data_IF_863611008075
#
_entry.id   IF_863611008075
#
_cell.length_a   1.000
_cell.length_b   1.000
_cell.length_c   1.000
_cell.angle_alpha   90.00
_cell.angle_beta   90.00
_cell.angle_gamma   90.00
#
_symmetry.space_group_name_H-M   'P 1'
#
loop_
_entity.id
_entity.type
_entity.pdbx_description
1 polymer ?
#
# COMPACT_ATOMS: atom_id res chain seq x y z
N UNK A 1 -28.21 6.99 -38.12
CA UNK A 1 -27.63 7.98 -36.60
C UNK A 1 -27.94 7.37 -35.57
N UNK A 2 -27.14 6.51 -35.01
CA UNK A 2 -27.69 6.19 -33.68
C UNK A 2 -26.42 6.05 -32.99
N UNK A 3 -26.39 7.19 -31.72
CA UNK A 3 -24.79 7.11 -30.86
C UNK A 3 -25.27 6.09 -29.93
N UNK A 4 -24.31 5.51 -30.15
CA UNK A 4 -24.11 4.54 -28.59
C UNK A 4 -22.91 4.90 -27.62
N UNK A 5 -23.17 6.36 -26.91
CA UNK A 5 -22.27 6.69 -25.99
C UNK A 5 -21.43 5.51 -24.71
N UNK A 6 -20.25 5.26 -24.50
CA UNK A 6 -19.10 5.02 -23.59
C UNK A 6 -19.77 5.60 -22.32
N UNK A 7 -20.35 4.98 -21.09
CA UNK A 7 -20.22 5.80 -19.88
C UNK A 7 -19.10 5.15 -19.25
N UNK A 8 -18.03 6.01 -19.10
CA UNK A 8 -17.22 6.28 -18.77
C UNK A 8 -17.70 6.54 -16.94
N UNK A 9 -16.99 4.89 -15.68
CA UNK A 9 -17.42 5.18 -14.77
C UNK A 9 -16.41 6.29 -13.98
N UNK A 10 -17.09 7.32 -13.59
CA UNK A 10 -15.82 8.32 -12.97
C UNK A 10 -16.75 7.73 -11.07
N UNK A 11 -15.49 7.02 -10.44
CA UNK A 11 -15.64 7.04 -9.03
C UNK A 11 -15.77 8.45 -8.32
N UNK A 12 -16.71 8.65 -7.44
CA UNK A 12 -16.61 9.95 -6.39
C UNK A 12 -15.38 9.21 -5.24
N UNK A 13 -14.57 10.50 -5.48
CA UNK A 13 -13.64 10.79 -4.54
C UNK A 13 -14.31 11.76 -3.63
N UNK A 14 -14.85 10.95 -2.64
CA UNK A 14 -15.24 11.43 -1.19
C UNK A 14 -14.62 10.83 -0.27
N UNK A 15 -13.10 11.09 0.34
CA UNK A 15 -12.51 10.64 1.41
C UNK A 15 -12.91 12.52 2.35
N UNK A 16 -13.60 12.15 3.30
CA UNK A 16 -14.02 12.83 4.27
C UNK A 16 -13.09 12.26 5.36
N UNK A 17 -12.19 13.18 5.34
CA UNK A 17 -11.14 13.25 6.75
C UNK A 17 -11.99 13.76 8.05
N UNK A 18 -11.42 13.53 8.77
CA UNK A 18 -11.78 13.94 10.32
C UNK A 18 -11.30 15.31 10.63
N UNK A 19 -12.44 15.97 10.43
CA UNK A 19 -12.28 17.94 11.05
C UNK A 19 -12.93 17.60 12.33
N UNK A 20 -11.88 17.72 13.06
CA UNK A 20 -12.12 18.66 14.43
C UNK A 20 -11.06 18.15 15.94
N UNK A 21 -10.01 18.54 15.29
CA UNK A 21 -8.99 18.45 16.85
C UNK A 21 -8.23 19.82 16.88
N UNK A 22 -8.79 20.90 16.83
CA UNK A 22 -7.70 21.97 17.23
C UNK A 22 -8.70 22.56 18.42
N UNK A 23 -8.16 21.99 19.66
CA UNK A 23 -7.81 22.30 20.82
C UNK A 23 -6.28 22.73 21.06
N UNK A 24 -6.47 24.07 21.40
CA UNK A 24 -5.26 24.92 22.16
C UNK A 24 -4.71 24.45 23.17
N UNK A 25 -3.48 23.64 23.20
CA UNK A 25 -3.13 22.73 24.04
C UNK A 25 -2.43 24.01 24.82
N UNK A 26 -2.02 25.48 25.68
CA UNK A 26 -1.29 26.15 25.96
C UNK A 26 -0.22 24.84 26.58
N UNK A 27 0.88 25.02 26.02
CA UNK A 27 2.29 24.34 27.17
C UNK A 27 2.89 25.47 27.41
N UNK A 28 3.04 25.44 29.00
CA UNK A 28 4.00 26.34 29.70
C UNK A 28 5.15 25.25 29.42
N UNK A 29 6.39 26.39 29.28
CA UNK A 29 7.80 25.76 29.50
C UNK A 29 7.87 24.63 29.70
N UNK A 30 8.25 23.37 28.95
CA UNK A 30 8.28 22.04 30.00
C UNK A 30 9.42 22.28 30.85
N UNK A 31 8.67 21.94 32.09
CA UNK A 31 9.75 21.49 33.22
C UNK A 31 10.34 19.95 33.27
N UNK A 32 11.59 19.39 33.64
CA UNK A 32 11.87 18.11 33.62
C UNK A 32 11.02 17.44 34.09
N UNK A 33 11.08 16.39 33.43
CA UNK A 33 9.64 15.60 33.39
C UNK A 33 10.12 15.26 35.00
N UNK A 34 9.18 15.18 35.99
CA UNK A 34 9.90 14.81 37.53
C UNK A 34 9.29 13.28 37.59
N UNK A 35 8.97 12.55 36.87
CA UNK A 35 8.40 11.43 37.13
C UNK A 35 8.33 10.67 35.53
N UNK A 36 9.78 10.10 34.64
CA UNK A 36 9.55 9.32 33.39
C UNK A 36 10.09 7.93 34.07
N UNK A 37 9.48 7.46 35.25
CA UNK A 37 10.13 6.44 36.39
C UNK A 37 8.39 5.17 35.57
N UNK A 38 9.24 4.32 34.87
CA UNK A 38 8.18 3.02 34.61
C UNK A 38 7.38 2.67 34.44
N UNK A 39 6.26 3.38 34.40
CA UNK A 39 4.86 3.10 34.40
C UNK A 39 4.34 3.31 33.12
N UNK A 40 5.02 4.14 32.26
CA UNK A 40 4.84 4.52 31.14
C UNK A 40 5.18 4.08 29.28
N UNK A 41 5.60 2.84 30.02
CA UNK A 41 5.80 1.79 28.89
C UNK A 41 4.52 1.87 28.03
N UNK A 42 3.78 1.35 28.29
CA UNK A 42 2.38 1.33 27.99
C UNK A 42 2.08 1.93 26.68
N UNK A 43 2.37 3.21 26.42
CA UNK A 43 2.46 3.95 25.46
C UNK A 43 3.07 3.76 24.62
N UNK A 44 4.32 3.17 24.18
CA UNK A 44 4.94 2.99 23.43
C UNK A 44 4.55 1.52 23.18
N UNK A 45 3.53 0.85 23.87
CA UNK A 45 3.27 -0.23 23.17
C UNK A 45 2.14 -0.03 21.93
N UNK A 46 1.89 0.60 21.39
CA UNK A 46 1.25 0.29 19.89
C UNK A 46 2.09 -0.28 18.95
N UNK A 47 0.99 -1.21 17.88
CA UNK A 47 1.16 -1.78 17.33
C UNK A 47 2.00 -1.64 15.71
N UNK A 48 2.64 -0.70 16.12
CA UNK A 48 4.06 0.70 15.31
C UNK A 48 5.70 -0.22 15.85
N UNK A 49 6.06 -0.96 16.85
CA UNK A 49 7.22 -1.72 16.73
C UNK A 49 8.13 -0.60 17.25
N UNK A 50 7.95 0.59 17.99
CA UNK A 50 8.75 1.78 18.35
C UNK A 50 9.78 1.42 19.15
N UNK A 51 10.89 1.90 18.16
CA UNK A 51 11.77 1.21 19.24
C UNK A 51 12.50 2.93 20.12
N UNK A 52 12.30 4.32 19.72
CA UNK A 52 12.57 5.40 20.90
C UNK A 52 12.06 6.40 20.18
N UNK A 53 11.90 7.44 21.07
CA UNK A 53 11.54 8.84 20.89
C UNK A 53 13.13 9.81 20.72
N UNK A 54 13.03 10.50 20.32
CA UNK A 54 14.12 11.68 20.24
C UNK A 54 13.69 12.95 20.43
N UNK A 55 13.79 13.84 21.42
CA UNK A 55 13.53 15.43 21.31
C UNK A 55 14.70 16.14 20.80
N UNK A 56 14.59 17.32 20.13
CA UNK A 56 15.70 17.65 19.39
C UNK A 56 15.30 19.43 19.10
N UNK A 57 15.52 19.55 20.26
CA UNK A 57 15.01 21.56 20.42
C UNK A 57 16.21 22.31 20.21
N UNK A 58 16.70 23.37 19.02
CA UNK A 58 17.41 23.37 18.32
C UNK A 58 17.98 22.89 17.65
N UNK A 59 17.51 21.80 17.14
CA UNK A 59 17.81 20.44 16.12
C UNK A 59 19.03 19.48 16.67
N UNK A 60 18.85 19.69 18.49
CA UNK A 60 19.87 19.11 18.85
C UNK A 60 19.16 18.41 19.79
N UNK A 61 19.62 16.76 19.88
CA UNK A 61 18.98 15.80 20.41
C UNK A 61 19.20 16.30 21.99
N UNK A 62 18.02 16.48 22.78
CA UNK A 62 18.17 16.47 24.44
C UNK A 62 17.57 15.38 24.99
N UNK A 63 17.20 14.91 24.55
CA UNK A 63 16.29 13.49 25.32
C UNK A 63 16.04 12.22 23.96
N UNK A 64 15.98 10.92 24.84
CA UNK A 64 16.12 10.00 24.30
C UNK A 64 15.10 9.27 25.26
N UNK A 65 14.10 8.37 24.67
CA UNK A 65 13.82 7.48 25.98
C UNK A 65 13.30 6.40 24.08
N UNK A 66 13.28 4.98 25.27
CA UNK A 66 14.40 4.42 26.06
C UNK A 66 15.84 4.86 26.04
N UNK A 67 16.00 5.70 27.18
CA UNK A 67 17.86 5.92 27.29
C UNK A 67 18.52 4.84 27.06
N UNK A 68 18.74 3.40 27.35
CA UNK A 68 19.34 2.54 27.69
C UNK A 68 19.21 1.77 26.13
N UNK A 69 20.60 2.02 25.51
CA UNK A 69 20.54 1.66 24.44
C UNK A 69 20.34 3.04 23.09
N UNK A 70 20.57 3.80 23.52
CA UNK A 70 20.20 5.22 22.55
C UNK A 70 21.13 6.25 22.88
N UNK A 71 21.60 6.22 24.45
CA UNK A 71 22.70 6.94 24.58
C UNK A 71 23.40 7.93 23.78
N UNK A 72 23.90 7.08 22.50
CA UNK A 72 25.02 8.20 21.35
C UNK A 72 24.31 8.80 20.58
N UNK A 73 23.21 8.75 20.93
CA UNK A 73 21.81 9.79 19.98
C UNK A 73 21.94 10.95 20.59
N UNK A 74 22.42 11.08 22.23
CA UNK A 74 21.97 12.07 22.66
C UNK A 74 22.72 13.41 22.85
N UNK A 75 22.98 14.35 22.65
CA UNK A 75 23.59 15.89 22.02
C UNK A 75 24.35 15.67 20.51
N UNK A 76 23.97 15.03 19.65
CA UNK A 76 23.36 14.75 18.39
C UNK A 76 22.73 16.05 17.91
N UNK A 77 23.51 17.04 17.23
CA UNK A 77 23.19 17.97 16.09
C UNK A 77 22.98 16.86 14.97
N UNK A 78 21.51 17.73 14.49
CA UNK A 78 21.23 16.72 13.17
C UNK A 78 21.29 17.64 11.99
N UNK A 79 22.33 19.41 12.14
CA UNK A 79 23.31 20.04 11.01
C UNK A 79 24.80 19.09 10.79
N UNK A 80 24.84 18.36 11.74
CA UNK A 80 26.15 17.37 11.40
C UNK A 80 26.06 16.32 10.51
N UNK A 81 24.91 15.75 10.44
CA UNK A 81 24.59 14.19 9.21
C UNK A 81 23.39 14.70 8.61
N UNK A 82 23.88 14.77 7.49
CA UNK A 82 23.18 15.71 6.18
C UNK A 82 21.96 14.63 5.61
N UNK A 83 22.50 12.67 6.00
CA UNK A 83 21.73 11.94 5.71
C UNK A 83 20.65 12.27 6.59
N UNK A 84 20.09 12.13 7.10
CA UNK A 84 18.93 12.66 8.47
C UNK A 84 18.42 14.22 8.47
N UNK A 85 19.43 15.48 8.50
CA UNK A 85 19.26 16.85 8.06
C UNK A 85 17.77 17.40 7.42
N UNK A 86 18.52 16.48 6.00
CA UNK A 86 17.03 16.32 4.88
C UNK A 86 15.68 16.65 4.78
N UNK A 87 15.48 15.56 5.50
CA UNK A 87 13.95 15.12 6.21
C UNK A 87 13.56 16.22 7.73
N UNK A 88 14.73 16.66 8.45
CA UNK A 88 14.27 17.53 9.63
C UNK A 88 14.12 18.72 9.27
N UNK A 89 14.75 19.58 7.60
CA UNK A 89 14.38 20.36 7.21
C UNK A 89 13.21 20.31 6.44
N UNK A 90 12.76 19.21 5.90
CA UNK A 90 11.57 19.06 5.44
C UNK A 90 10.23 19.17 5.81
N UNK A 91 10.68 18.89 7.27
CA UNK A 91 9.36 18.42 8.45
C UNK A 91 9.07 20.06 9.14
N UNK A 92 10.12 21.28 9.21
CA UNK A 92 10.13 22.24 9.58
C UNK A 92 9.61 22.97 8.50
N UNK A 93 10.34 23.22 7.28
CA UNK A 93 9.61 23.97 5.88
C UNK A 93 7.90 23.70 5.48
N UNK A 94 7.34 22.53 5.75
CA UNK A 94 6.24 21.85 5.57
C UNK A 94 4.95 22.11 6.55
N UNK A 95 5.62 22.09 8.09
CA UNK A 95 4.71 22.29 9.23
C UNK A 95 4.22 21.17 9.35
N UNK A 96 4.44 19.90 8.92
CA UNK A 96 3.61 18.67 8.91
C UNK A 96 4.56 17.67 9.13
N UNK A 97 3.65 16.34 9.71
CA UNK A 97 5.00 15.04 9.89
C UNK A 97 5.72 14.54 8.73
N UNK A 98 6.55 14.35 8.37
CA UNK A 98 7.43 13.89 7.74
C UNK A 98 7.90 12.46 8.03
N UNK A 99 7.50 11.31 7.10
CA UNK A 99 8.36 10.11 7.56
C UNK A 99 9.24 10.06 6.17
N UNK A 100 10.12 9.02 6.59
CA UNK A 100 12.15 8.82 6.00
C UNK A 100 12.29 7.09 6.33
N UNK A 101 12.60 6.40 5.71
CA UNK A 101 13.19 5.33 6.00
C UNK A 101 13.31 4.29 4.92
N UNK A 102 14.24 3.26 5.32
CA UNK A 102 14.90 3.19 6.33
C UNK A 102 16.22 4.17 5.89
N UNK A 103 17.03 4.56 7.17
CA UNK A 103 18.46 5.36 7.05
C UNK A 103 19.17 4.60 8.43
N UNK A 104 20.39 4.67 7.96
CA UNK A 104 21.72 4.47 9.34
C UNK A 104 21.13 5.01 10.29
N UNK A 105 21.26 4.75 11.37
CA UNK A 105 21.34 5.68 13.24
C UNK A 105 22.99 5.52 13.61
N UNK A 106 22.51 6.59 13.97
CA UNK A 106 24.20 6.88 14.55
C UNK A 106 24.41 6.23 15.67
N UNK A 107 23.66 5.64 16.34
CA UNK A 107 23.81 4.69 17.52
C UNK A 107 24.15 3.36 16.60
N UNK A 108 23.81 3.27 15.73
CA UNK A 108 23.85 1.96 14.67
C UNK A 108 22.51 1.16 14.63
N UNK A 109 22.49 0.64 12.98
CA UNK A 109 21.19 -0.13 12.80
C UNK A 109 20.31 0.63 12.14
N UNK A 110 19.43 0.32 11.48
CA UNK A 110 18.43 1.22 10.50
C UNK A 110 16.96 1.55 11.10
N UNK A 111 16.75 2.56 10.76
CA UNK A 111 14.97 2.95 11.17
C UNK A 111 14.02 4.13 10.74
N UNK A 112 13.04 3.72 10.75
CA UNK A 112 12.09 4.73 9.66
C UNK A 112 11.52 5.62 10.60
N UNK A 113 11.75 7.25 10.45
CA UNK A 113 11.58 8.05 11.49
C UNK A 113 11.18 8.97 10.64
N UNK A 114 9.50 9.17 11.86
CA UNK A 114 8.87 10.07 11.66
C UNK A 114 8.79 11.04 12.35
N UNK A 115 9.32 12.33 12.04
CA UNK A 115 9.31 13.99 12.59
C UNK A 115 8.45 14.66 12.23
N UNK A 116 7.69 14.85 14.01
CA UNK A 116 7.27 15.76 13.98
C UNK A 116 7.60 17.45 13.94
N UNK A 117 7.19 18.58 13.44
CA UNK A 117 8.38 19.62 13.52
C UNK A 117 7.43 20.50 14.62
N UNK A 118 7.77 21.17 15.57
CA UNK A 118 7.20 22.06 16.99
C UNK A 118 7.70 23.38 16.99
N UNK A 119 7.04 24.47 16.96
CA UNK A 119 7.37 25.96 16.56
C UNK A 119 6.73 26.67 18.02
N UNK A 120 7.25 27.55 18.35
CA UNK A 120 7.38 28.26 19.48
C UNK A 120 5.68 28.84 19.20
N UNK A 121 5.63 29.81 19.79
CA UNK A 121 4.34 30.46 19.92
C UNK A 121 4.49 31.54 18.97
N UNK A 122 5.50 32.12 18.47
CA UNK A 122 6.12 33.21 17.74
C UNK A 122 5.99 32.81 15.94
N UNK A 123 5.55 31.33 16.43
CA UNK A 123 5.47 30.55 14.90
C UNK A 123 7.07 30.39 14.52
N UNK A 124 8.53 30.72 15.02
CA UNK A 124 9.81 30.27 14.76
C UNK A 124 9.95 28.97 15.10
N UNK A 125 11.04 28.21 14.52
CA UNK A 125 11.29 26.86 14.79
C UNK A 125 11.67 27.04 15.92
N UNK A 126 10.88 25.72 16.99
CA UNK A 126 11.77 25.19 18.18
C UNK A 126 12.73 24.06 18.34
N UNK A 127 12.14 23.25 17.22
CA UNK A 127 12.81 21.53 17.04
C UNK A 127 12.08 21.25 16.37
N UNK A 128 12.53 19.39 16.13
CA UNK A 128 11.59 18.15 15.53
C UNK A 128 11.74 17.20 17.13
N UNK A 129 10.47 16.42 17.16
CA UNK A 129 9.91 15.14 17.66
C UNK A 129 10.65 14.13 17.00
N UNK A 130 11.26 13.14 17.09
CA UNK A 130 11.36 12.40 16.37
C UNK A 130 10.79 10.71 17.02
N UNK A 131 10.35 10.09 16.37
CA UNK A 131 9.79 8.71 16.37
C UNK A 131 10.22 7.47 15.54
N UNK A 132 11.32 6.45 15.92
CA UNK A 132 12.04 5.85 15.33
C UNK A 132 11.87 4.81 15.74
N UNK A 133 11.28 3.55 14.48
CA UNK A 133 10.39 2.56 14.40
C UNK A 133 11.51 1.64 13.86
N UNK A 134 11.63 0.65 13.92
CA UNK A 134 12.58 -0.50 13.53
C UNK A 134 11.41 -1.39 12.40
N UNK A 135 12.30 -1.11 11.33
CA UNK A 135 12.05 -1.89 10.14
C UNK A 135 11.41 -3.31 10.01
N UNK A 136 12.69 -3.87 10.56
CA UNK A 136 12.18 -5.15 10.25
C UNK A 136 11.45 -5.77 11.39
N UNK A 137 10.76 -5.33 12.65
CA UNK A 137 9.76 -5.65 13.31
C UNK A 137 8.22 -4.89 12.76
N UNK A 138 8.39 -4.01 12.25
CA UNK A 138 7.61 -3.14 11.43
C UNK A 138 6.63 -4.28 10.57
N UNK A 139 7.97 -4.67 9.53
CA UNK A 139 7.79 -6.00 8.56
C UNK A 139 6.97 -7.41 9.18
N UNK A 140 7.37 -7.61 10.08
CA UNK A 140 7.11 -8.49 11.24
C UNK A 140 5.73 -8.74 11.01
N UNK A 141 5.47 -7.10 12.28
CA UNK A 141 3.87 -7.21 12.93
C UNK A 141 3.20 -7.09 11.93
N UNK A 142 3.18 -7.03 10.20
CA UNK A 142 2.35 -6.80 9.19
C UNK A 142 1.97 -8.27 8.48
N UNK A 143 3.03 -9.41 8.88
CA UNK A 143 3.49 -10.48 8.24
C UNK A 143 3.74 -10.56 6.71
N UNK A 144 4.33 -9.41 6.26
CA UNK A 144 4.74 -9.20 5.41
C UNK A 144 4.97 -10.15 3.59
N UNK A 145 5.93 -11.38 4.34
CA UNK A 145 6.14 -11.87 3.56
C UNK A 145 5.13 -13.39 3.48
N UNK A 146 4.71 -13.37 4.26
CA UNK A 146 3.71 -14.86 5.26
C UNK A 146 2.17 -14.93 4.39
N UNK A 147 1.95 -14.69 3.15
CA UNK A 147 0.99 -14.33 1.83
C UNK A 147 1.21 -15.43 1.13
N UNK A 148 0.52 -16.30 0.94
CA UNK A 148 0.33 -18.06 0.02
C UNK A 148 0.42 -17.83 -1.22
N UNK A 149 -0.93 -16.82 -1.29
CA UNK A 149 -0.94 -16.52 -2.65
C UNK A 149 -0.10 -15.42 -3.35
N UNK A 150 0.44 -14.60 -2.73
CA UNK A 150 1.44 -13.25 -2.91
C UNK A 150 2.28 -13.27 -2.66
N UNK A 151 3.50 -12.58 -3.53
CA UNK A 151 4.76 -12.20 -3.04
C UNK A 151 5.01 -10.73 -3.29
N UNK A 152 5.12 -10.22 -2.60
CA UNK A 152 5.04 -8.59 -1.68
C UNK A 152 6.37 -7.90 -2.01
N UNK A 153 6.44 -6.80 -2.41
CA UNK A 153 7.65 -5.73 -2.22
C UNK A 153 7.67 -4.54 -2.04
N UNK A 154 8.66 -3.90 -1.50
CA UNK A 154 8.37 -2.52 -1.15
C UNK A 154 9.69 -1.67 -1.10
N UNK A 155 9.64 -0.44 -1.92
CA UNK A 155 11.09 0.30 -2.66
C UNK A 155 10.32 1.52 -2.28
N UNK A 156 11.66 2.51 -1.93
CA UNK A 156 11.67 4.05 -2.26
C UNK A 156 11.52 4.21 -3.97
N UNK A 157 10.15 5.23 -4.13
CA UNK A 157 10.16 5.24 -5.63
C UNK A 157 11.50 6.68 -6.42
N UNK A 158 11.69 6.89 -5.30
CA UNK A 158 13.08 8.22 -5.46
C UNK A 158 14.50 7.57 -6.13
N UNK A 159 14.92 6.77 -5.30
CA UNK A 159 16.15 5.65 -5.78
C UNK A 159 15.77 4.14 -6.39
N UNK A 160 14.82 3.85 -6.23
CA UNK A 160 13.73 2.99 -6.73
C UNK A 160 14.75 1.65 -5.46
N UNK A 161 15.08 1.89 -4.51
CA UNK A 161 15.89 1.82 -3.29
C UNK A 161 14.99 0.28 -2.79
N UNK A 162 15.58 -0.83 -2.92
CA UNK A 162 14.67 -2.11 -2.59
C UNK A 162 14.59 -2.27 -0.88
N UNK A 163 13.63 -1.84 0.09
CA UNK A 163 13.66 -1.92 1.53
C UNK A 163 12.83 -3.33 2.12
N UNK A 164 12.03 -3.80 1.39
CA UNK A 164 11.78 -5.19 1.14
C UNK A 164 11.18 -6.17 0.62
N UNK A 165 11.16 -7.31 0.41
CA UNK A 165 11.10 -8.31 -0.81
C UNK A 165 12.23 -8.54 -1.73
N UNK A 166 11.54 -9.45 -2.59
CA UNK A 166 12.44 -9.36 -3.99
C UNK A 166 12.53 -8.21 -5.22
N UNK A 167 13.92 -7.78 -5.66
CA UNK A 167 13.11 -6.44 -7.21
C UNK A 167 12.02 -7.20 -8.21
N UNK A 168 12.12 -8.58 -8.28
CA UNK A 168 11.66 -9.24 -8.84
C UNK A 168 9.93 -9.51 -9.38
N UNK A 169 9.43 -8.69 -8.09
CA UNK A 169 8.19 -8.41 -7.86
C UNK A 169 7.79 -7.76 -8.73
N UNK A 170 8.55 -6.80 -8.72
CA UNK A 170 8.37 -5.27 -9.61
C UNK A 170 8.45 -5.20 -11.13
N UNK A 171 7.53 -6.59 -11.38
CA UNK A 171 7.66 -7.09 -12.84
C UNK A 171 6.30 -5.93 -13.64
N UNK A 172 6.62 -6.23 -15.20
CA UNK A 172 5.44 -5.59 -16.10
C UNK A 172 4.01 -5.29 -15.45
N UNK A 173 3.66 -6.81 -15.53
CA UNK A 173 2.69 -7.12 -15.15
C UNK A 173 2.24 -6.85 -13.31
N UNK A 174 3.37 -6.17 -12.86
CA UNK A 174 2.88 -6.01 -10.61
C UNK A 174 1.69 -5.42 -11.15
N UNK A 175 1.25 -5.21 -9.95
CA UNK A 175 0.40 -4.41 -9.05
C UNK A 175 0.75 -3.98 -7.88
N UNK A 176 1.30 -2.65 -8.76
CA UNK A 176 1.72 -1.77 -8.01
C UNK A 176 1.08 -0.20 -7.51
N UNK A 177 1.38 -0.05 -6.09
CA UNK A 177 0.24 0.74 -5.52
C UNK A 177 1.51 2.26 -5.00
N UNK A 178 1.19 3.26 -5.43
CA UNK A 178 2.13 4.20 -4.52
C UNK A 178 1.51 4.80 -3.19
N UNK A 179 2.76 5.06 -2.31
CA UNK A 179 2.19 5.76 -1.14
C UNK A 179 2.99 6.76 -1.21
N UNK A 180 2.01 7.77 -0.98
CA UNK A 180 2.58 9.29 -0.96
C UNK A 180 3.12 9.79 0.68
N UNK A 181 4.07 10.19 1.01
CA UNK A 181 4.66 10.92 2.00
C UNK A 181 5.36 12.66 1.73
N UNK A 182 5.02 13.22 2.67
CA UNK A 182 5.33 15.00 1.95
C UNK A 182 6.59 14.36 1.65
N UNK A 183 7.43 13.93 1.77
CA UNK A 183 9.05 13.89 1.49
C UNK A 183 9.74 12.65 0.56
N UNK A 184 9.30 11.37 0.84
CA UNK A 184 9.36 10.34 -0.06
C UNK A 184 8.43 9.84 -0.61
N UNK A 185 8.33 9.28 -1.78
CA UNK A 185 7.35 8.24 -2.30
C UNK A 185 7.84 6.95 -1.89
N UNK A 186 7.03 5.95 -1.78
CA UNK A 186 7.19 4.65 -1.43
C UNK A 186 6.24 4.15 -2.37
N UNK A 187 6.56 2.97 -3.00
CA UNK A 187 5.96 1.90 -3.60
C UNK A 187 5.85 0.14 -2.99
N UNK A 188 4.51 -0.18 -3.18
CA UNK A 188 4.34 -1.03 -2.58
C UNK A 188 3.61 -2.32 -4.51
N UNK A 189 4.74 -3.45 -4.34
CA UNK A 189 4.54 -4.47 -5.33
C UNK A 189 3.44 -5.27 -4.59
N UNK A 190 2.85 -5.94 -5.61
CA UNK A 190 2.03 -7.33 -5.23
C UNK A 190 2.24 -8.36 -6.46
N UNK A 191 2.40 -9.16 -6.88
CA UNK A 191 2.51 -10.46 -8.23
C UNK A 191 2.37 -12.09 -7.37
N UNK A 192 1.90 -12.28 -8.07
CA UNK A 192 0.68 -13.77 -7.79
C UNK A 192 1.93 -14.53 -7.82
N UNK A 193 2.17 -15.69 -6.66
CA UNK A 193 3.02 -16.69 -6.90
C UNK A 193 2.74 -18.47 -7.89
N UNK A 194 1.31 -17.72 -8.59
CA UNK A 194 1.80 -18.76 -9.53
C UNK A 194 1.69 -18.41 -11.18
N UNK A 195 1.95 -16.75 -10.70
CA UNK A 195 2.24 -16.21 -11.83
C UNK A 195 0.91 -15.55 -12.52
N UNK A 196 -0.33 -15.61 -12.48
CA UNK A 196 -1.68 -15.60 -12.47
C UNK A 196 -2.55 -14.75 -11.63
N UNK A 197 -2.58 -13.73 -12.15
CA UNK A 197 -3.90 -12.92 -11.87
C UNK A 197 -4.97 -13.33 -11.79
N UNK A 198 -5.24 -13.94 -12.56
CA UNK A 198 -6.78 -15.04 -12.94
C UNK A 198 -6.42 -16.44 -12.49
N UNK A 199 -6.59 -17.24 -11.07
CA UNK A 199 -6.18 -18.24 -10.91
C UNK A 199 -7.41 -19.10 -11.89
N UNK A 200 -6.89 -19.86 -13.07
CA UNK A 200 -7.08 -20.68 -14.27
C UNK A 200 -8.16 -20.33 -14.67
N UNK A 201 -8.69 -20.23 -15.95
CA UNK A 201 -9.90 -19.51 -16.44
C UNK A 201 -10.02 -21.58 -16.54
N UNK A 202 -11.55 -21.94 -15.54
CA UNK A 202 -12.06 -22.85 -15.78
C UNK A 202 -11.81 -23.47 -16.93
N UNK A 203 -11.42 -25.10 -17.71
CA UNK A 203 -10.48 -24.99 -19.08
C UNK A 203 -11.72 -24.92 -19.75
N UNK A 204 -11.37 -23.99 -20.75
CA UNK A 204 -11.98 -23.55 -21.96
C UNK A 204 -12.68 -24.32 -22.84
N UNK A 205 -12.14 -26.11 -22.62
CA UNK A 205 -12.30 -27.15 -23.50
C UNK A 205 -13.56 -27.72 -22.73
N UNK A 206 -14.36 -27.26 -21.44
CA UNK A 206 -15.21 -27.96 -21.12
C UNK A 206 -16.91 -27.16 -21.50
N UNK A 207 -16.39 -25.56 -21.90
CA UNK A 207 -17.32 -24.53 -22.40
C UNK A 207 -17.00 -25.36 -24.19
N UNK A 208 -16.24 -25.40 -24.31
CA UNK A 208 -16.23 -25.90 -25.68
C UNK A 208 -17.03 -27.20 -26.06
N UNK A 209 -17.03 -28.26 -25.25
CA UNK A 209 -17.30 -29.60 -25.39
C UNK A 209 -18.84 -29.16 -25.00
N UNK A 210 -19.65 -28.29 -24.19
CA UNK A 210 -20.72 -28.25 -24.10
C UNK A 210 -21.48 -27.61 -25.37
N UNK A 211 -20.55 -26.56 -25.75
CA UNK A 211 -21.12 -26.18 -27.33
C UNK A 211 -21.03 -26.46 -28.07
N UNK A 212 -20.19 -27.81 -28.33
CA UNK A 212 -20.50 -28.72 -29.20
C UNK A 212 -21.35 -29.76 -29.51
N UNK A 213 -21.88 -30.24 -28.34
CA UNK A 213 -22.81 -30.78 -27.53
C UNK A 213 -24.24 -30.54 -28.16
N UNK A 214 -24.34 -29.05 -28.03
CA UNK A 214 -25.60 -28.35 -28.44
C UNK A 214 -25.79 -27.89 -29.89
N UNK A 215 -24.24 -27.65 -30.74
CA UNK A 215 -24.42 -27.20 -32.43
C UNK A 215 -24.51 -28.49 -32.55
N UNK A 216 -24.60 -29.85 -31.96
CA UNK A 216 -24.61 -31.48 -32.93
C UNK A 216 -26.33 -31.32 -32.34
N UNK A 217 -26.75 -31.10 -31.24
CA UNK A 217 -28.37 -31.83 -30.88
C UNK A 217 -29.25 -30.30 -31.69
N UNK A 218 -29.06 -29.60 -32.24
CA UNK A 218 -28.96 -28.55 -33.59
C UNK A 218 -28.80 -28.87 -34.62
N UNK A 219 -27.75 -29.42 -35.40
CA UNK A 219 -27.82 -30.11 -36.72
C UNK A 219 -28.99 -30.92 -36.85
N UNK A 220 -29.00 -32.00 -35.23
CA UNK A 220 -29.79 -33.50 -35.59
C UNK A 220 -31.07 -33.11 -36.06
N UNK A 221 -31.64 -32.33 -35.36
CA UNK A 221 -32.85 -31.88 -35.09
C UNK A 221 -33.47 -30.89 -36.21
N UNK A 222 -32.62 -30.06 -36.86
CA UNK A 222 -32.66 -29.63 -38.65
C UNK A 222 -32.58 -30.87 -39.28
N UNK A 223 -31.60 -31.69 -39.55
CA UNK A 223 -31.93 -33.11 -40.62
C UNK A 223 -33.08 -34.06 -40.56
N UNK A 224 -33.55 -34.21 -38.98
CA UNK A 224 -34.74 -34.99 -39.22
C UNK A 224 -36.34 -34.19 -39.52
N UNK A 225 -35.96 -32.69 -39.38
CA UNK A 225 -36.88 -31.67 -39.90
C UNK A 225 -37.29 -31.63 -41.28
N UNK A 226 -35.90 -31.90 -41.85
CA UNK A 226 -35.70 -31.61 -43.84
C UNK A 226 -35.63 -33.13 -44.16
N UNK A 227 -35.72 -34.07 -43.57
CA UNK A 227 -36.10 -35.69 -43.79
C UNK A 227 -37.77 -35.54 -44.30
N UNK A 228 -38.31 -35.21 -43.00
CA UNK A 228 -39.96 -35.38 -42.95
C UNK A 228 -40.53 -34.49 -43.77
N UNK A 229 -40.04 -33.26 -44.28
CA UNK A 229 -40.36 -32.29 -45.72
C UNK A 229 -40.40 -33.58 -46.86
N UNK A 230 -39.06 -33.28 -47.02
CA UNK A 230 -38.99 -34.63 -48.29
C UNK A 230 -39.85 -35.72 -48.49
N UNK A 231 -40.13 -36.92 -47.40
CA UNK A 231 -41.02 -37.96 -47.45
C UNK A 231 -43.06 -37.00 -47.75
N UNK A 232 -43.41 -36.05 -47.56
CA UNK A 232 -44.25 -35.90 -47.60
C UNK A 232 -44.61 -34.99 -48.78
N UNK A 233 -43.62 -34.42 -49.81
CA UNK A 233 -44.07 -34.19 -51.28
C UNK A 233 -43.56 -35.09 -52.16
N UNK A 234 -42.94 -36.22 -52.00
CA UNK A 234 -43.03 -37.04 -52.50
C UNK A 234 -44.26 -38.30 -52.36
N UNK A 235 -45.23 -37.85 -51.19
CA UNK A 235 -46.17 -38.78 -51.07
C UNK A 235 -47.84 -38.15 -52.06
N UNK A 236 -47.49 -36.64 -51.82
CA UNK A 236 -48.50 -35.42 -52.21
C UNK A 236 -48.13 -35.85 -53.91
N UNK A 237 -47.01 -35.88 -54.22
CA UNK A 237 -46.80 -35.63 -55.71
C UNK A 237 -47.81 -37.07 -56.32
N UNK A 238 -47.36 -38.20 -55.50
CA UNK A 238 -47.77 -39.91 -56.23
C UNK A 238 -49.27 -39.31 -56.39
N UNK A 239 -50.24 -38.63 -55.42
CA UNK A 239 -51.55 -38.66 -55.52
C UNK A 239 -52.23 -37.88 -55.72
N UNK A 240 -51.36 -37.08 -56.86
CA UNK A 240 -51.84 -35.87 -57.87
C UNK A 240 -51.60 -36.57 -59.65
N UNK A 241 -51.17 -37.74 -59.59
CA UNK A 241 -51.10 -37.94 -60.67
C UNK A 241 -52.09 -39.22 -61.29
N UNK A 242 -52.90 -39.77 -60.27
CA UNK A 242 -54.04 -40.51 -60.48
C UNK A 242 -55.53 -39.85 -60.59
N UNK A 243 -55.87 -38.73 -61.39
CA UNK A 243 -56.98 -38.43 -61.56
C UNK A 243 -56.94 -37.91 -63.00
#
# INVERSE_FOLDING_TARGET
MTGTGATRATYPSQYSGPQSIARRNRIQKPARPATLDADDGEFLVSDLDITHIAIAPDLKIAYVYPEHGNIDALGLDYRTVPSQFSSVQAALNSGTIVVTGPVDLVQGGQGIIARMPIFNEDGSDWGVVSLVIDPDSLFAGIDFNQDPNYHFAFRRSSDEFLIRGAAEVFQADALVTSIGAPTESWQLASYPRDHAWLSSPQPFLYQWLVGIVIISSLLNTIVLRGKSQVNITATVGITLYRQ
#
